data_IF_729597645745
#
_entry.id   IF_729597645745
#
_cell.length_a   1.000
_cell.length_b   1.000
_cell.length_c   1.000
_cell.angle_alpha   90.00
_cell.angle_beta   90.00
_cell.angle_gamma   90.00
#
_symmetry.space_group_name_H-M   'P 1'
#
loop_
_entity.id
_entity.type
_entity.pdbx_description
1 polymer ?
#
# COMPACT_ATOMS: atom_id res chain seq x y z
N UNK A 1 1.07 -0.11 1.24
CA UNK A 1 0.97 -0.82 0.31
C UNK A 1 1.10 0.63 -1.21
N UNK A 2 1.68 0.36 -1.90
CA UNK A 2 2.14 1.24 -2.91
C UNK A 2 1.92 0.51 -4.05
N UNK A 3 1.72 1.45 -5.30
CA UNK A 3 1.93 0.38 -6.67
C UNK A 3 3.45 1.24 -7.27
N UNK A 4 4.12 0.45 -8.16
CA UNK A 4 4.71 0.17 -9.02
C UNK A 4 4.78 0.85 -10.14
N UNK A 5 3.25 1.23 -11.15
CA UNK A 5 2.86 1.59 -12.22
C UNK A 5 2.20 2.90 -12.57
N UNK A 6 1.43 2.52 -11.23
CA UNK A 6 0.60 4.10 -11.47
C UNK A 6 0.19 4.75 -9.74
N UNK A 7 -0.39 6.26 -10.23
CA UNK A 7 -1.03 6.69 -9.03
C UNK A 7 -1.79 5.73 -7.73
N UNK A 8 -1.56 6.11 -6.58
CA UNK A 8 -2.45 5.56 -5.87
C UNK A 8 -2.75 6.32 -4.51
N UNK A 9 -3.94 6.03 -3.91
CA UNK A 9 -4.25 6.79 -2.55
C UNK A 9 -3.31 6.10 -1.35
N UNK A 10 -2.30 7.15 -0.61
CA UNK A 10 -1.86 6.20 0.84
C UNK A 10 -2.14 5.83 1.98
N UNK A 11 -2.20 5.17 2.79
CA UNK A 11 -2.83 5.21 4.21
C UNK A 11 -3.47 6.64 4.44
N UNK A 12 -2.84 7.16 4.45
CA UNK A 12 -3.94 8.64 4.77
C UNK A 12 -4.46 9.40 3.73
N UNK A 13 -4.58 8.56 2.68
CA UNK A 13 -5.55 9.14 1.43
C UNK A 13 -5.09 10.21 0.77
N UNK A 14 -3.22 10.31 0.42
CA UNK A 14 -2.49 11.25 -0.07
C UNK A 14 -2.52 10.67 -1.77
N UNK A 15 -2.65 10.98 -2.77
CA UNK A 15 -2.41 10.71 -4.27
C UNK A 15 -1.16 10.65 -3.59
N UNK A 16 -0.33 9.50 -4.53
CA UNK A 16 1.21 9.53 -4.70
C UNK A 16 1.32 8.85 -6.24
N UNK A 17 2.77 9.01 -6.87
CA UNK A 17 3.20 8.73 -7.73
C UNK A 17 4.28 7.49 -7.59
N UNK A 18 4.52 6.44 -8.80
CA UNK A 18 5.48 5.28 -8.20
C UNK A 18 6.76 5.91 -7.63
N UNK A 19 6.96 5.52 -6.83
CA UNK A 19 8.48 5.65 -6.52
C UNK A 19 8.49 6.73 -5.22
N UNK A 20 7.80 7.35 -4.99
CA UNK A 20 7.29 8.56 -3.90
C UNK A 20 7.20 8.03 -2.47
N UNK A 21 7.72 8.68 -1.71
CA UNK A 21 7.41 8.21 0.03
C UNK A 21 6.03 8.39 -0.21
N UNK A 22 5.11 7.59 1.17
CA UNK A 22 4.02 7.18 1.16
C UNK A 22 3.76 7.06 2.96
N UNK A 23 2.18 7.34 3.78
CA UNK A 23 1.75 7.00 4.51
C UNK A 23 1.19 6.00 4.49
N UNK A 24 1.90 4.60 5.21
CA UNK A 24 1.03 3.49 6.10
C UNK A 24 0.16 3.70 6.84
N UNK A 25 -0.65 2.54 6.70
CA UNK A 25 -1.74 2.52 7.18
C UNK A 25 -2.35 3.16 9.00
N UNK A 26 -0.44 2.93 9.20
CA UNK A 26 -0.40 3.35 11.01
C UNK A 26 -0.08 5.31 10.41
N UNK A 27 -0.40 5.62 9.25
CA UNK A 27 0.75 7.10 9.26
C UNK A 27 1.39 7.15 9.22
N UNK A 28 2.57 6.19 9.50
CA UNK A 28 4.25 6.31 9.35
C UNK A 28 4.63 6.95 8.14
N UNK A 29 5.88 7.17 7.62
CA UNK A 29 6.04 7.45 6.25
C UNK A 29 7.05 6.94 6.12
N UNK A 30 6.90 5.97 4.59
CA UNK A 30 8.01 4.92 4.27
C UNK A 30 8.19 5.43 2.64
N UNK A 31 9.60 4.77 2.28
CA UNK A 31 10.43 4.40 1.11
C UNK A 31 9.11 3.31 0.52
N UNK A 32 9.12 3.16 -0.84
CA UNK A 32 8.99 2.06 -1.83
C UNK A 32 10.14 0.93 -1.38
N UNK A 33 9.63 -0.09 -0.84
CA UNK A 33 10.37 -1.57 -0.51
C UNK A 33 10.97 -1.24 1.08
N UNK A 34 10.27 -0.71 1.90
CA UNK A 34 10.44 -0.51 3.21
C UNK A 34 9.65 -1.35 3.73
N UNK A 35 9.74 -2.29 4.90
CA UNK A 35 8.37 -2.65 5.57
C UNK A 35 7.40 -1.80 6.23
N UNK A 36 6.02 -2.22 6.02
CA UNK A 36 4.80 -1.04 6.02
C UNK A 36 3.63 -2.22 7.17
N UNK A 37 2.91 -1.01 7.50
CA UNK A 37 1.65 -1.78 8.32
C UNK A 37 0.77 -1.74 6.73
N UNK A 38 0.04 -2.74 6.97
CA UNK A 38 -1.39 -3.25 5.81
C UNK A 38 -2.41 -2.97 7.22
N UNK A 39 -3.23 -3.23 5.96
CA UNK A 39 -4.51 -2.26 6.70
C UNK A 39 -5.41 -3.04 7.88
N UNK A 40 -4.38 -4.17 8.36
CA UNK A 40 -5.18 -4.54 9.87
C UNK A 40 -3.88 -4.40 10.74
N UNK A 41 -2.83 -3.37 10.37
CA UNK A 41 -1.87 -2.95 11.49
C UNK A 41 -0.90 -4.26 11.78
N UNK A 42 -0.72 -5.28 10.68
CA UNK A 42 0.02 -5.78 10.43
C UNK A 42 1.66 -5.23 9.50
N UNK A 43 2.50 -5.44 10.56
CA UNK A 43 3.66 -4.99 9.99
C UNK A 43 4.37 -6.27 8.86
N UNK A 44 4.62 -5.93 7.46
CA UNK A 44 5.00 -6.51 6.18
C UNK A 44 6.52 -5.93 5.69
N UNK A 45 7.18 -7.25 5.58
CA UNK A 45 8.11 -6.85 4.42
C UNK A 45 7.63 -6.56 3.28
N UNK A 46 8.36 -5.71 2.42
CA UNK A 46 8.12 -5.73 1.10
C UNK A 46 8.01 -6.56 0.62
N UNK A 47 7.01 -7.19 -0.62
CA UNK A 47 7.02 -8.63 -1.71
C UNK A 47 6.03 -9.63 -0.35
N UNK A 48 5.88 -9.56 1.25
CA UNK A 48 4.90 -10.34 1.83
C UNK A 48 3.46 -10.09 1.14
N UNK A 49 2.63 -11.32 1.26
CA UNK A 49 1.46 -11.05 1.59
C UNK A 49 0.42 -10.29 2.25
N UNK A 50 -0.25 -9.51 2.08
CA UNK A 50 -0.65 -8.30 3.16
C UNK A 50 -2.34 -8.09 2.63
N UNK A 51 -3.02 -7.57 3.83
CA UNK A 51 -4.09 -7.08 3.54
C UNK A 51 -4.30 -5.62 3.32
N UNK A 52 -5.32 -5.40 1.91
CA UNK A 52 -5.54 -4.30 1.04
C UNK A 52 -6.60 -3.07 1.79
N UNK A 53 -7.09 -1.86 1.18
CA UNK A 53 -7.85 -1.44 1.60
C UNK A 53 -9.31 -1.88 2.70
N UNK A 54 -9.95 -2.53 1.60
CA UNK A 54 -10.41 -3.51 1.91
C UNK A 54 -10.43 -4.45 3.02
N UNK A 55 -9.45 -4.85 3.30
CA UNK A 55 -9.59 -5.36 3.71
C UNK A 55 -8.90 -7.37 3.17
N UNK A 56 -8.54 -6.72 2.62
CA UNK A 56 -8.77 -8.62 1.30
C UNK A 56 -7.39 -8.85 1.24
N UNK A 57 -6.70 -10.07 1.92
CA UNK A 57 -5.47 -10.75 1.14
C UNK A 57 -4.98 -10.51 -0.24
N UNK A 58 -3.77 -10.14 0.08
CA UNK A 58 -3.62 -9.85 -1.96
C UNK A 58 -2.30 -10.54 -1.85
N UNK A 59 -1.58 -11.32 -2.25
CA UNK A 59 -0.22 -11.41 -2.80
C UNK A 59 0.84 -10.42 -3.92
N UNK A 60 1.95 -10.02 -3.72
CA UNK A 60 2.36 -8.64 -3.32
C UNK A 60 2.91 -8.85 -5.24
N UNK A 61 2.49 -7.32 -5.02
CA UNK A 61 2.93 -7.28 -6.98
C UNK A 61 1.35 -8.06 -7.78
N UNK A 62 0.05 -8.19 -7.04
CA UNK A 62 -1.36 -8.34 -7.89
C UNK A 62 -2.17 -6.77 -7.72
N UNK A 63 -3.12 -6.57 -7.91
CA UNK A 63 -3.77 -5.73 -8.18
C UNK A 63 -4.91 -5.50 -6.52
N UNK A 64 -5.02 -4.63 -6.26
CA UNK A 64 -4.95 -4.25 -4.91
C UNK A 64 -5.75 -2.84 -5.00
N UNK A 65 -6.69 -2.87 -3.50
CA UNK A 65 -7.72 -1.61 -3.78
C UNK A 65 -7.20 -0.74 -2.22
N UNK A 66 -6.38 0.58 -2.91
CA UNK A 66 -5.91 1.75 -1.69
C UNK A 66 -6.63 1.93 -0.66
N UNK A 67 -6.22 2.59 -0.31
CA UNK A 67 -7.17 3.44 1.13
C UNK A 67 -8.09 3.96 0.46
N UNK A 68 -8.72 5.05 -0.43
CA UNK A 68 -9.92 5.33 -0.84
C UNK A 68 -11.02 4.09 -1.85
N UNK A 69 -10.15 2.69 -1.80
CA UNK A 69 -10.74 1.66 -2.04
C UNK A 69 -11.02 1.57 -3.93
N UNK A 70 -10.15 2.48 -4.48
CA UNK A 70 -9.55 2.61 -5.79
C UNK A 70 -8.65 1.13 -6.11
N UNK A 71 -8.92 0.38 -7.00
CA UNK A 71 -7.98 -1.08 -7.96
C UNK A 71 -6.71 -0.39 -8.31
N UNK A 72 -6.14 -0.47 -8.09
CA UNK A 72 -4.66 -0.21 -8.79
C UNK A 72 -3.60 -1.58 -8.59
N UNK A 73 -2.79 -1.52 -9.94
CA UNK A 73 -1.74 -2.43 -10.34
C UNK A 73 -0.95 -2.25 -9.30
N UNK A 74 -0.58 -2.92 -8.52
CA UNK A 74 0.92 -4.04 -8.01
C UNK A 74 2.23 -2.95 -8.16
#
# INVERSE_FOLDING_TARGET
>A
MYSKSESFYDGEGYLRSPGEVYYDYQGHIRQPSESFYDYEGILREAGENFFDGKGILRIAGENFYDSEGCLREG
#
